data_IF_514671245499
#
_entry.id   IF_514671245499
#
_cell.length_a   1.000
_cell.length_b   1.000
_cell.length_c   1.000
_cell.angle_alpha   90.00
_cell.angle_beta   90.00
_cell.angle_gamma   90.00
#
_symmetry.space_group_name_H-M   'P 1'
#
loop_
_entity.id
_entity.type
_entity.pdbx_description
1 polymer ?
#
# COMPACT_ATOMS: atom_id res chain seq x y z
N UNK A 1 2.76 -26.09 -25.33
CA UNK A 1 3.39 -24.16 -25.78
C UNK A 1 3.29 -23.18 -24.60
N UNK A 2 3.88 -23.37 -23.05
CA UNK A 2 3.22 -22.79 -21.96
C UNK A 2 4.15 -21.74 -21.49
N UNK A 3 5.31 -21.40 -22.06
CA UNK A 3 6.99 -20.60 -21.88
C UNK A 3 6.62 -19.42 -22.52
N UNK A 4 5.50 -18.69 -23.47
CA UNK A 4 5.73 -17.49 -24.01
C UNK A 4 5.10 -16.52 -23.55
N UNK A 5 4.53 -16.37 -22.16
CA UNK A 5 3.80 -15.42 -21.32
C UNK A 5 4.27 -14.74 -21.02
N UNK A 6 5.72 -14.32 -20.66
CA UNK A 6 6.08 -13.99 -19.54
C UNK A 6 6.91 -12.77 -20.50
N UNK A 7 6.29 -11.67 -20.55
CA UNK A 7 7.20 -10.44 -20.82
C UNK A 7 8.72 -10.54 -20.96
N UNK A 8 9.38 -10.46 -21.67
CA UNK A 8 11.18 -10.81 -21.59
C UNK A 8 11.44 -8.97 -21.36
N UNK A 9 10.90 -8.37 -21.83
CA UNK A 9 11.46 -6.51 -22.06
C UNK A 9 10.78 -5.71 -20.36
N UNK A 10 10.32 -6.22 -19.69
CA UNK A 10 9.93 -5.79 -18.65
C UNK A 10 10.90 -6.02 -17.50
N UNK A 11 11.77 -5.24 -16.98
CA UNK A 11 12.25 -4.95 -15.76
C UNK A 11 12.30 -6.02 -14.89
N UNK A 12 11.37 -7.21 -14.71
CA UNK A 12 11.08 -7.42 -12.83
C UNK A 12 12.16 -6.82 -11.90
N UNK A 13 11.69 -5.32 -11.56
CA UNK A 13 12.01 -4.92 -10.86
C UNK A 13 11.36 -3.94 -9.25
N UNK A 14 10.59 -5.05 -9.47
CA UNK A 14 9.77 -5.00 -8.12
C UNK A 14 10.62 -5.19 -6.88
N UNK A 15 11.33 -4.73 -6.23
CA UNK A 15 12.57 -4.50 -5.33
C UNK A 15 11.28 -4.69 -4.01
N UNK A 16 11.63 -5.89 -2.83
CA UNK A 16 10.88 -5.91 -2.02
C UNK A 16 10.92 -4.71 -1.26
N UNK A 17 10.12 -4.19 -0.73
CA UNK A 17 9.73 -3.23 0.43
C UNK A 17 10.84 -3.05 1.63
N UNK A 18 11.17 -2.30 1.67
CA UNK A 18 12.42 -2.59 2.17
C UNK A 18 11.72 -1.43 3.27
N UNK A 19 11.31 -1.94 5.12
CA UNK A 19 10.85 -2.04 6.24
C UNK A 19 11.75 -1.25 7.00
N UNK A 20 13.06 -1.12 6.66
CA UNK A 20 14.33 0.24 7.14
C UNK A 20 14.11 1.54 6.82
N UNK A 21 13.29 1.25 5.50
CA UNK A 21 13.08 2.55 4.45
C UNK A 21 12.24 3.73 5.01
N UNK A 22 12.48 4.68 5.99
CA UNK A 22 11.49 5.67 6.17
C UNK A 22 10.27 6.03 5.44
N UNK A 23 10.26 5.96 3.92
CA UNK A 23 10.08 6.71 3.10
C UNK A 23 8.98 5.02 2.57
N UNK A 24 9.45 4.17 2.64
CA UNK A 24 8.65 2.83 2.84
C UNK A 24 7.57 2.88 3.70
N UNK A 25 8.01 2.84 4.81
CA UNK A 25 7.20 2.51 6.17
C UNK A 25 6.01 3.20 6.28
N UNK A 26 6.39 4.88 5.68
CA UNK A 26 5.48 6.10 5.95
C UNK A 26 4.11 5.82 5.08
N UNK A 27 4.85 4.88 3.46
CA UNK A 27 3.99 4.89 2.30
C UNK A 27 2.57 3.71 2.46
N UNK A 28 3.55 2.98 3.10
CA UNK A 28 2.74 1.32 3.09
C UNK A 28 2.15 1.16 4.84
N UNK A 29 2.34 1.57 5.50
CA UNK A 29 2.01 1.02 6.98
C UNK A 29 1.21 2.66 7.25
N UNK A 30 2.31 3.52 7.50
CA UNK A 30 1.36 5.26 7.89
C UNK A 30 0.49 5.29 7.60
N UNK A 31 0.46 6.19 6.15
CA UNK A 31 -0.38 5.92 5.35
C UNK A 31 -1.73 5.31 5.64
N UNK A 32 -2.23 3.87 5.47
CA UNK A 32 -3.17 3.40 5.48
C UNK A 32 -3.59 3.38 6.32
N UNK A 33 -2.66 3.32 8.29
CA UNK A 33 -3.16 3.51 9.16
C UNK A 33 -4.07 4.50 9.49
N UNK A 34 -3.47 5.87 9.05
CA UNK A 34 -4.22 7.23 9.00
C UNK A 34 -5.78 7.10 8.18
N UNK A 35 -5.49 6.64 7.04
CA UNK A 35 -7.16 6.25 6.64
C UNK A 35 -8.03 5.77 7.44
N UNK A 36 -7.70 4.42 7.88
CA UNK A 36 -8.72 3.77 8.70
C UNK A 36 -8.86 4.72 9.90
N UNK A 37 -8.22 5.10 10.50
CA UNK A 37 -8.24 5.92 11.88
C UNK A 37 -9.20 7.14 11.58
N UNK A 38 -8.76 7.95 10.11
CA UNK A 38 -9.71 8.77 9.84
C UNK A 38 -11.45 8.41 9.38
N UNK A 39 -11.23 7.52 8.49
CA UNK A 39 -12.92 6.97 8.34
C UNK A 39 -13.44 6.48 9.60
N UNK A 40 -12.78 6.13 10.56
CA UNK A 40 -13.34 5.37 12.07
C UNK A 40 -13.82 6.48 12.73
N UNK A 41 -13.00 7.51 12.77
CA UNK A 41 -13.32 8.92 13.62
C UNK A 41 -14.86 9.18 12.35
N UNK A 42 -14.48 9.85 11.21
CA UNK A 42 -15.86 10.52 10.44
C UNK A 42 -16.68 9.78 10.63
N UNK A 43 -17.28 8.43 10.61
CA UNK A 43 -18.61 7.50 10.90
C UNK A 43 -18.32 7.53 12.06
N UNK A 44 -17.68 7.88 13.68
CA UNK A 44 -18.24 7.89 14.49
C UNK A 44 -19.10 9.48 15.06
N UNK A 45 -18.32 10.47 13.93
CA UNK A 45 -19.01 11.69 14.01
C UNK A 45 -20.54 11.63 13.39
N UNK A 46 -20.46 11.03 12.35
CA UNK A 46 -21.74 11.03 11.82
C UNK A 46 -23.05 10.18 12.33
N UNK A 47 -22.78 9.67 13.62
CA UNK A 47 -23.40 8.97 14.59
C UNK A 47 -24.44 9.47 15.62
N UNK A 48 -23.33 10.34 15.98
CA UNK A 48 -23.98 11.88 16.73
C UNK A 48 -24.50 12.95 16.29
N UNK A 49 -24.91 13.10 14.98
CA UNK A 49 -25.59 13.84 14.43
C UNK A 49 -27.10 13.16 14.23
#
# INVERSE_FOLDING_TARGET
MIFIQIPQDIPNQSTPIDLTSTTDIILYIVLPVIMIVAYIYWRRKKRSE
#
